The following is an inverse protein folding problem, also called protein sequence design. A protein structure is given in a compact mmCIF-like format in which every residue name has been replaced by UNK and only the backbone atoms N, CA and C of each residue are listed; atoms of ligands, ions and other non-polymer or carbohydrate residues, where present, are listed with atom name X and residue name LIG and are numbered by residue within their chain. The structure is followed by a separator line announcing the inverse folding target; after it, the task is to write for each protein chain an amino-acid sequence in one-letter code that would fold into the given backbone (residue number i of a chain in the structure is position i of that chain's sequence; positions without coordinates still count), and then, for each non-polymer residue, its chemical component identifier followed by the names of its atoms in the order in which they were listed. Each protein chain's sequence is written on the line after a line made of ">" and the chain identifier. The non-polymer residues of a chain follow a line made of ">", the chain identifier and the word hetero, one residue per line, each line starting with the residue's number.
data_IF_242335373135
#
_entry.id   IF_242335373135
#
_cell.length_a   1.000
_cell.length_b   1.000
_cell.length_c   1.000
_cell.angle_alpha   90.00
_cell.angle_beta   90.00
_cell.angle_gamma   90.00
#
_symmetry.space_group_name_H-M   'P 1'
#
loop_
_entity.id
_entity.type
_entity.pdbx_description
1 polymer ?
#
# COMPACT_ATOMS: atom_id res chain seq x y z
N UNK A 1 -53.97 -40.65 33.58
CA UNK A 1 -54.05 -39.06 34.15
C UNK A 1 -53.24 -38.43 33.90
N UNK A 2 -51.79 -38.84 34.42
CA UNK A 2 -50.56 -38.04 34.73
C UNK A 2 -49.64 -37.45 33.07
N UNK A 3 -49.74 -38.42 32.37
CA UNK A 3 -48.77 -38.77 31.10
C UNK A 3 -49.67 -37.93 29.78
N UNK A 4 -50.59 -37.72 30.03
CA UNK A 4 -51.43 -36.85 29.35
C UNK A 4 -51.16 -35.28 29.37
N UNK A 5 -51.17 -34.67 30.78
CA UNK A 5 -50.84 -33.37 30.88
C UNK A 5 -49.29 -33.07 30.95
N UNK A 6 -48.44 -34.10 30.88
CA UNK A 6 -46.90 -34.18 30.52
C UNK A 6 -46.85 -33.81 29.32
N UNK A 7 -47.37 -34.61 28.32
CA UNK A 7 -47.49 -34.46 26.73
C UNK A 7 -48.28 -33.13 26.28
N UNK A 8 -49.52 -32.49 26.79
CA UNK A 8 -50.18 -31.44 26.52
C UNK A 8 -49.06 -30.12 27.01
N UNK A 9 -48.23 -30.13 28.01
CA UNK A 9 -47.06 -29.09 28.62
C UNK A 9 -46.32 -28.92 27.57
N UNK A 10 -45.32 -30.07 26.95
CA UNK A 10 -44.45 -30.21 25.87
C UNK A 10 -44.69 -29.79 25.02
N UNK A 11 -45.74 -29.85 24.32
CA UNK A 11 -46.54 -29.60 22.60
C UNK A 11 -46.33 -27.60 23.11
N UNK A 12 -47.07 -27.27 24.26
CA UNK A 12 -47.39 -25.80 24.38
C UNK A 12 -46.28 -25.17 24.59
N UNK A 13 -45.08 -25.88 25.38
CA UNK A 13 -43.45 -25.32 25.24
C UNK A 13 -42.83 -25.12 23.94
N UNK A 14 -43.41 -26.35 22.74
CA UNK A 14 -42.70 -26.15 21.40
C UNK A 14 -43.20 -25.06 20.81
N UNK A 15 -44.42 -24.60 20.82
CA UNK A 15 -44.85 -22.88 20.28
C UNK A 15 -44.59 -22.38 20.73
N UNK A 16 -44.16 -21.91 21.47
CA UNK A 16 -43.26 -20.34 22.49
C UNK A 16 -41.80 -20.55 22.13
N UNK A 17 -41.36 -21.51 21.00
CA UNK A 17 -40.00 -21.44 20.58
C UNK A 17 -40.01 -21.40 19.21
N UNK A 18 -41.38 -21.19 18.37
CA UNK A 18 -41.71 -20.51 16.80
C UNK A 18 -40.98 -18.70 17.29
N UNK A 19 -40.42 -18.46 17.41
CA UNK A 19 -39.85 -17.00 17.15
C UNK A 19 -39.68 -16.85 16.07
N UNK A 20 -40.67 -16.50 15.68
CA UNK A 20 -40.31 -15.95 13.70
C UNK A 20 -39.19 -14.66 13.66
N UNK A 21 -38.07 -15.64 13.64
CA UNK A 21 -36.72 -14.45 13.24
C UNK A 21 -37.46 -13.65 12.01
N UNK A 22 -38.46 -12.58 11.98
CA UNK A 22 -38.33 -11.09 11.16
C UNK A 22 -37.27 -10.39 11.48
N UNK A 23 -36.24 -10.67 10.30
CA UNK A 23 -34.96 -10.02 10.65
C UNK A 23 -36.06 -8.32 9.43
N UNK A 24 -35.93 -7.41 10.17
CA UNK A 24 -36.38 -6.06 10.18
C UNK A 24 -35.86 -5.74 8.51
N UNK A 25 -37.43 -5.90 7.86
CA UNK A 25 -37.56 -5.46 6.40
C UNK A 25 -37.19 -4.02 6.38
N UNK A 26 -36.06 -3.74 5.72
CA UNK A 26 -35.23 -2.50 5.79
C UNK A 26 -35.55 -1.65 4.81
N UNK A 27 -36.96 -0.90 4.90
CA UNK A 27 -38.26 -0.13 4.44
C UNK A 27 -37.04 0.72 3.50
N UNK A 28 -35.90 1.17 3.76
CA UNK A 28 -35.21 2.15 2.71
C UNK A 28 -34.41 1.11 2.16
N UNK A 29 -34.25 1.95 0.65
CA UNK A 29 -33.44 1.28 -0.58
C UNK A 29 -31.86 1.72 -0.15
N UNK A 30 -31.24 0.71 -0.17
CA UNK A 30 -29.65 0.99 -0.02
C UNK A 30 -28.94 1.62 -0.66
N UNK A 31 -27.99 2.20 -0.17
CA UNK A 31 -27.18 3.63 -1.31
C UNK A 31 -26.86 2.32 -2.59
N UNK A 32 -26.66 2.61 -3.99
CA UNK A 32 -26.14 2.26 -4.69
C UNK A 32 -24.02 1.65 -4.35
N UNK A 33 -24.07 0.79 -3.76
CA UNK A 33 -22.53 0.28 -3.71
C UNK A 33 -22.04 -0.41 -4.90
N UNK A 34 -20.53 0.32 -5.91
CA UNK A 34 -20.06 0.00 -7.32
C UNK A 34 -18.41 -0.72 -6.42
N UNK A 35 -17.95 -1.66 -7.13
CA UNK A 35 -16.54 -2.34 -6.58
C UNK A 35 -15.98 -1.48 -7.94
N UNK A 36 -14.61 -1.54 -7.88
CA UNK A 36 -14.03 -1.14 -8.97
C UNK A 36 -12.84 -2.03 -8.79
N UNK A 37 -11.72 -2.58 -9.53
CA UNK A 37 -11.36 -3.29 -9.93
C UNK A 37 -10.13 -2.99 -10.78
N UNK A 38 -8.38 -3.13 -10.41
CA UNK A 38 -7.70 -3.51 -11.39
C UNK A 38 -6.26 -3.50 -11.21
N UNK A 39 -5.03 -3.16 -12.07
CA UNK A 39 -4.04 -3.69 -12.09
C UNK A 39 -2.90 -2.21 -11.85
N UNK A 40 -2.03 -2.45 -10.61
CA UNK A 40 -1.04 -1.52 -10.77
C UNK A 40 0.29 -1.97 -9.63
N UNK A 41 1.50 -1.83 -9.47
CA UNK A 41 2.74 -1.88 -8.80
C UNK A 41 2.99 -3.24 -8.74
N UNK A 42 2.99 -4.20 -10.36
CA UNK A 42 2.44 -5.35 -10.10
C UNK A 42 1.52 -6.68 -9.13
N UNK A 43 0.93 -5.82 -8.76
CA UNK A 43 -0.39 -6.14 -7.89
C UNK A 43 -1.95 -6.09 -8.64
N UNK A 44 -2.99 -6.21 -7.49
CA UNK A 44 -4.06 -5.90 -7.67
C UNK A 44 -4.24 -4.52 -6.81
N UNK A 45 -5.34 -3.65 -7.17
CA UNK A 45 -6.22 -3.03 -6.53
C UNK A 45 -7.48 -3.32 -6.84
N UNK A 46 -8.53 -2.38 -5.68
CA UNK A 46 -9.64 -3.05 -5.21
C UNK A 46 -10.32 -1.46 -4.33
N UNK A 47 -10.54 -1.18 -5.04
CA UNK A 47 -12.12 0.15 -4.57
C UNK A 47 -13.31 0.03 -4.14
N UNK A 48 -14.03 0.05 -2.84
CA UNK A 48 -15.54 -0.42 -3.01
C UNK A 48 -16.06 1.27 -2.55
N UNK A 49 -17.05 1.77 -3.05
CA UNK A 49 -17.60 3.00 -2.87
C UNK A 49 -19.28 2.61 -2.33
N UNK A 50 -19.58 4.08 -2.41
CA UNK A 50 -20.91 4.15 -1.96
C UNK A 50 -21.57 5.37 -2.41
N UNK A 51 -22.52 5.53 -2.63
CA UNK A 51 -22.97 6.85 -2.86
C UNK A 51 -23.40 7.38 -4.35
N UNK A 52 -22.44 6.67 -5.63
CA UNK A 52 -22.23 7.02 -6.58
C UNK A 52 -23.04 6.10 -8.02
N UNK A 53 -23.73 6.70 -8.72
CA UNK A 53 -24.28 5.74 -10.14
C UNK A 53 -22.85 5.21 -11.04
N UNK A 54 -24.00 4.45 -11.88
CA UNK A 54 -22.52 3.30 -12.92
C UNK A 54 -21.52 4.19 -14.27
N UNK A 55 -22.29 5.33 -14.02
CA UNK A 55 -21.49 6.60 -14.74
C UNK A 55 -20.47 7.40 -13.82
N UNK A 56 -20.80 7.53 -13.15
CA UNK A 56 -19.48 8.40 -12.17
C UNK A 56 -18.50 7.43 -11.73
N UNK A 57 -18.97 5.97 -11.57
CA UNK A 57 -17.90 4.71 -11.40
C UNK A 57 -16.92 4.45 -12.53
N UNK A 58 -17.29 4.16 -13.35
CA UNK A 58 -16.45 4.07 -14.78
C UNK A 58 -15.57 5.52 -14.61
N UNK A 59 -16.20 7.01 -14.88
CA UNK A 59 -15.30 8.24 -14.67
C UNK A 59 -14.20 7.73 -13.63
N UNK A 60 -14.55 7.46 -12.35
CA UNK A 60 -14.28 7.14 -11.18
C UNK A 60 -12.89 6.09 -11.39
N UNK A 61 -13.23 4.80 -12.00
CA UNK A 61 -11.89 4.24 -12.72
C UNK A 61 -11.09 4.43 -13.38
N UNK A 62 -11.25 5.36 -13.92
CA UNK A 62 -10.20 6.03 -14.89
C UNK A 62 -9.25 7.06 -13.98
N UNK A 63 -9.74 7.64 -12.89
CA UNK A 63 -8.98 8.46 -12.25
C UNK A 63 -7.90 7.94 -11.16
N UNK A 64 -8.93 7.00 -10.59
CA UNK A 64 -7.87 5.79 -9.56
C UNK A 64 -6.93 5.23 -10.47
N UNK A 65 -6.93 4.86 -11.65
CA UNK A 65 -5.61 3.91 -12.60
C UNK A 65 -4.52 5.10 -13.14
N UNK A 66 -5.39 6.33 -13.48
CA UNK A 66 -4.11 7.26 -13.53
C UNK A 66 -3.32 7.74 -12.25
N UNK A 67 -3.90 7.83 -11.31
CA UNK A 67 -3.24 8.33 -10.15
C UNK A 67 -2.50 7.48 -9.58
N UNK A 68 -3.10 5.47 -9.40
CA UNK A 68 -2.16 4.73 -9.25
C UNK A 68 -0.67 4.61 -10.23
N UNK A 69 -1.30 4.73 -11.48
CA UNK A 69 0.09 4.89 -12.62
C UNK A 69 0.99 5.69 -12.46
N UNK A 70 0.59 7.02 -12.27
CA UNK A 70 1.27 8.49 -11.61
C UNK A 70 2.39 7.61 -9.90
N UNK A 71 1.66 7.21 -9.51
CA UNK A 71 2.51 6.53 -8.13
C UNK A 71 3.32 5.55 -8.25
N UNK A 72 2.89 4.70 -9.58
CA UNK A 72 4.29 3.62 -10.17
C UNK A 72 5.08 4.27 -10.57
N UNK A 73 5.10 4.89 -11.35
CA UNK A 73 5.65 6.14 -12.03
C UNK A 73 6.51 6.80 -11.27
N UNK A 74 6.25 7.78 -9.74
CA UNK A 74 7.28 7.93 -8.50
C UNK A 74 8.03 6.98 -8.19
N UNK A 75 7.70 5.53 -7.53
CA UNK A 75 8.09 4.60 -6.25
C UNK A 75 8.96 3.17 -7.40
N UNK A 76 8.49 3.09 -8.17
CA UNK A 76 8.88 1.28 -9.25
C UNK A 76 10.33 1.50 -8.99
N UNK A 77 10.87 0.59 -8.74
CA UNK A 77 12.28 0.06 -8.97
C UNK A 77 12.50 -0.93 -10.42
N UNK A 78 10.93 -0.88 -10.98
CA UNK A 78 11.02 -1.44 -11.90
C UNK A 78 11.04 -0.69 -13.47
N UNK A 79 10.59 0.06 -13.05
CA UNK A 79 10.75 1.51 -14.29
C UNK A 79 11.85 2.21 -14.12
N UNK A 80 12.83 1.79 -15.40
CA UNK A 80 14.16 2.46 -14.96
C UNK A 80 14.35 3.96 -15.12
N UNK A 81 13.05 4.85 -15.18
CA UNK A 81 12.84 6.04 -15.78
C UNK A 81 12.42 6.80 -14.31
N UNK A 82 11.66 5.86 -13.58
CA UNK A 82 11.15 6.70 -12.55
C UNK A 82 11.69 7.55 -11.49
N UNK A 83 10.76 8.31 -11.04
CA UNK A 83 11.57 9.97 -9.99
C UNK A 83 12.80 8.64 -8.74
N UNK A 84 11.85 7.70 -8.43
CA UNK A 84 13.03 7.26 -7.35
C UNK A 84 14.33 6.42 -8.51
N UNK A 85 14.19 5.66 -9.25
CA UNK A 85 15.41 4.93 -10.65
C UNK A 85 16.28 6.41 -10.55
N UNK A 86 15.20 7.57 -10.93
CA UNK A 86 16.59 8.78 -11.52
C UNK A 86 17.68 8.87 -10.29
N UNK A 87 17.13 8.63 -8.75
CA UNK A 87 17.79 9.33 -7.62
C UNK A 87 18.95 8.17 -7.62
N UNK A 88 18.40 6.79 -7.47
CA UNK A 88 19.49 5.63 -7.70
C UNK A 88 20.84 5.41 -8.68
N UNK A 89 19.88 6.15 -9.74
CA UNK A 89 21.32 6.23 -10.64
C UNK A 89 22.05 7.07 -10.83
N UNK A 90 22.22 8.32 -9.77
CA UNK A 90 22.63 9.20 -9.47
C UNK A 90 23.84 9.01 -8.97
N UNK A 91 25.00 9.80 -9.10
CA UNK A 91 26.19 9.44 -8.53
C UNK A 91 26.28 10.55 -7.54
N UNK A 92 25.25 11.92 -7.59
CA UNK A 92 25.62 12.83 -6.71
C UNK A 92 25.29 12.97 -5.34
N UNK A 93 26.12 13.34 -4.57
CA UNK A 93 26.06 13.50 -2.91
C UNK A 93 24.84 14.89 -2.22
N UNK A 94 25.08 15.86 -3.19
CA UNK A 94 23.83 17.01 -3.49
C UNK A 94 22.91 16.68 -3.13
N UNK A 95 21.51 17.51 -2.30
CA UNK A 95 20.45 17.64 -2.46
C UNK A 95 19.96 17.67 -3.71
N UNK A 96 19.21 16.14 -4.01
CA UNK A 96 18.68 16.20 -4.91
C UNK A 96 16.73 16.27 -4.71
N UNK A 97 15.94 17.10 -5.92
CA UNK A 97 14.78 17.49 -5.81
C UNK A 97 14.25 16.61 -5.95
N UNK A 98 13.03 15.87 -5.28
CA UNK A 98 11.95 15.41 -4.63
C UNK A 98 10.81 15.98 -4.75
N UNK A 99 9.32 15.60 -5.01
CA UNK A 99 8.03 15.88 -4.44
C UNK A 99 7.52 15.37 -3.21
N UNK A 100 6.61 16.18 -2.09
CA UNK A 100 6.58 16.29 -1.16
C UNK A 100 6.03 14.76 -0.52
N UNK A 101 5.98 13.95 -1.22
CA UNK A 101 4.76 12.80 -1.13
C UNK A 101 5.94 11.84 -1.02
N UNK A 102 7.51 11.97 -2.14
CA UNK A 102 8.42 11.05 -1.93
C UNK A 102 8.96 11.34 -0.49
N UNK A 103 9.18 12.96 0.10
CA UNK A 103 10.03 13.24 0.58
C UNK A 103 9.16 12.91 2.73
N UNK A 104 7.90 12.36 2.44
CA UNK A 104 6.80 12.13 3.21
C UNK A 104 6.94 10.33 3.04
N UNK A 105 7.00 9.93 2.30
CA UNK A 105 7.63 8.58 2.24
C UNK A 105 8.46 7.92 3.00
N UNK A 106 9.60 8.60 2.44
CA UNK A 106 11.31 8.38 2.96
C UNK A 106 11.50 8.70 4.13
N UNK A 107 10.89 10.12 4.33
CA UNK A 107 10.66 10.15 5.94
C UNK A 107 9.81 9.20 7.30
N UNK A 108 8.75 8.64 7.30
CA UNK A 108 8.32 7.70 7.62
C UNK A 108 9.08 6.02 7.27
N UNK A 109 9.93 5.86 6.49
CA UNK A 109 10.49 4.41 6.17
C UNK A 109 11.69 4.62 6.74
N UNK A 110 12.22 5.90 6.76
CA UNK A 110 13.51 6.37 7.48
C UNK A 110 13.12 5.99 8.92
N UNK A 111 11.93 6.77 9.51
CA UNK A 111 11.56 6.73 11.28
C UNK A 111 10.94 5.24 11.67
N UNK A 112 10.53 4.47 10.60
CA UNK A 112 9.78 3.06 11.05
C UNK A 112 11.18 2.11 11.17
N UNK A 113 12.00 2.50 10.11
CA UNK A 113 13.79 1.36 10.13
C UNK A 113 14.48 1.85 11.43
N UNK A 114 14.60 2.94 12.08
CA UNK A 114 14.91 3.27 13.18
C UNK A 114 13.98 2.82 14.84
N UNK A 115 13.06 3.13 14.40
CA UNK A 115 11.85 2.18 15.68
C UNK A 115 11.77 0.76 15.04
N UNK A 116 12.46 0.15 14.71
CA UNK A 116 12.58 -0.96 14.54
C UNK A 116 14.02 -1.99 14.63
N UNK A 117 14.83 -0.87 15.28
CA UNK A 117 16.32 -1.33 14.98
C UNK A 117 17.06 -1.98 13.54
N UNK A 118 16.28 -1.32 12.37
CA UNK A 118 17.07 -1.08 11.42
C UNK A 118 16.02 -2.86 10.75
N UNK A 119 15.40 -3.42 11.57
CA UNK A 119 14.91 -4.65 10.77
C UNK A 119 14.06 -4.32 9.23
N UNK A 120 13.40 -2.69 9.03
CA UNK A 120 12.90 -2.28 8.32
C UNK A 120 13.55 -1.06 7.60
N UNK A 121 14.33 -1.84 6.48
CA UNK A 121 15.11 -0.93 5.88
C UNK A 121 15.26 -0.72 4.71
N UNK A 122 14.83 0.91 4.26
CA UNK A 122 14.54 0.75 2.29
C UNK A 122 16.06 0.94 1.51
N UNK A 123 17.05 0.73 2.30
CA UNK A 123 18.15 0.75 1.57
C UNK A 123 18.97 -0.34 1.43
N UNK A 124 18.37 -1.56 1.65
CA UNK A 124 18.44 -3.10 1.51
C UNK A 124 18.42 -3.77 -0.11
N UNK A 125 18.05 -2.51 -1.17
CA UNK A 125 18.30 -2.89 -2.52
C UNK A 125 19.20 -3.45 -2.52
N UNK A 126 20.89 -3.09 -2.54
CA UNK A 126 21.76 -3.91 -3.16
C UNK A 126 21.48 -5.70 -2.87
N UNK A 127 20.97 -5.89 -1.70
CA UNK A 127 21.00 -7.33 -1.13
C UNK A 127 19.67 -7.66 -1.89
N UNK A 128 18.88 -7.17 -1.92
CA UNK A 128 17.59 -7.86 -2.63
C UNK A 128 17.58 -7.85 -4.37
N UNK A 129 18.59 -7.31 -4.83
CA UNK A 129 19.15 -7.30 -5.88
C UNK A 129 19.61 -8.44 -6.52
N UNK A 130 20.93 -8.57 -5.51
CA UNK A 130 21.77 -9.94 -5.61
C UNK A 130 21.09 -11.10 -5.37
N UNK A 131 20.26 -11.14 -4.50
CA UNK A 131 19.19 -12.44 -4.45
C UNK A 131 18.35 -12.11 -5.64
N UNK A 132 18.45 -11.67 -6.73
CA UNK A 132 17.13 -11.78 -7.36
C UNK A 132 15.70 -11.75 -7.23
N UNK A 133 15.59 -10.65 -6.01
CA UNK A 133 14.73 -10.72 -5.60
C UNK A 133 13.53 -9.48 -6.23
N UNK A 134 14.66 -8.39 -7.15
CA UNK A 134 14.72 -7.26 -7.54
C UNK A 134 14.32 -7.19 -8.91
N UNK A 135 14.44 -6.52 -9.97
CA UNK A 135 14.33 -5.86 -11.33
C UNK A 135 15.78 -6.80 -11.61
N UNK A 136 16.40 -6.93 -11.57
CA UNK A 136 18.28 -7.73 -11.68
C UNK A 136 17.99 -9.22 -11.86
N UNK A 137 18.62 -9.19 -13.05
CA UNK A 137 18.86 -11.14 -13.48
C UNK A 137 19.16 -11.79 -12.40
N UNK A 138 18.02 -12.78 -12.15
CA UNK A 138 18.30 -14.21 -10.91
C UNK A 138 19.71 -14.55 -11.10
N UNK A 139 20.31 -14.81 -9.75
CA UNK A 139 21.66 -15.29 -9.99
C UNK A 139 21.48 -16.70 -9.74
N UNK A 140 22.63 -17.88 -10.47
CA UNK A 140 22.80 -18.72 -11.17
C UNK A 140 23.06 -19.72 -10.31
N UNK A 141 24.25 -19.36 -8.84
CA UNK A 141 24.14 -19.31 -8.00
C UNK A 141 24.16 -18.21 -6.56
N UNK A 142 23.81 -19.26 -5.34
CA UNK A 142 23.57 -18.72 -3.77
C UNK A 142 24.92 -17.75 -3.68
N UNK A 143 24.76 -16.62 -3.55
CA UNK A 143 25.67 -15.14 -3.28
C UNK A 143 26.86 -15.73 -2.08
N UNK A 144 27.77 -15.02 -2.57
CA UNK A 144 29.25 -15.96 -1.80
C UNK A 144 28.97 -15.17 -0.44
N UNK A 145 29.44 -15.21 0.69
CA UNK A 145 29.61 -14.30 2.03
C UNK A 145 30.53 -13.03 1.54
N UNK A 146 31.32 -13.33 1.08
CA UNK A 146 32.01 -11.94 0.56
C UNK A 146 31.36 -10.99 -0.54
N UNK A 147 30.50 -11.43 -1.30
CA UNK A 147 29.52 -10.82 -1.82
C UNK A 147 28.19 -10.21 -1.24
N UNK A 148 27.64 -10.84 -0.28
CA UNK A 148 27.24 -10.13 0.73
C UNK A 148 27.65 -9.23 1.49
N UNK A 149 28.61 -9.39 2.07
CA UNK A 149 29.52 -8.33 2.48
C UNK A 149 29.40 -6.95 1.74
N UNK A 150 29.73 -7.36 0.54
CA UNK A 150 30.46 -6.16 -0.29
C UNK A 150 28.72 -5.48 -0.63
N UNK A 151 27.53 -6.28 -0.61
CA UNK A 151 26.50 -5.67 -0.49
C UNK A 151 26.26 -4.79 0.55
N UNK A 152 26.18 -5.34 1.91
CA UNK A 152 25.65 -4.41 2.74
C UNK A 152 26.76 -3.33 3.47
N UNK A 153 27.88 -3.38 2.82
CA UNK A 153 28.54 -2.16 3.10
C UNK A 153 27.98 -0.94 1.38
N UNK A 154 26.97 -1.18 1.10
CA UNK A 154 26.55 -0.03 0.23
C UNK A 154 24.88 0.07 0.88
N UNK A 155 24.78 -0.42 2.37
CA UNK A 155 23.60 -0.57 2.97
C UNK A 155 23.23 0.28 4.00
N UNK A 156 22.35 1.69 4.75
CA UNK A 156 22.53 1.66 5.75
C UNK A 156 21.50 3.26 5.87
N UNK A 157 20.29 3.09 6.75
CA UNK A 157 19.38 4.20 7.08
C UNK A 157 20.22 5.59 7.53
N UNK A 158 20.78 5.39 7.90
CA UNK A 158 22.19 6.30 8.30
C UNK A 158 22.48 6.83 6.79
N UNK A 159 22.80 6.49 5.92
CA UNK A 159 23.51 6.92 4.53
C UNK A 159 22.10 7.81 3.54
N UNK A 160 21.07 8.04 4.39
CA UNK A 160 19.73 8.76 3.40
C UNK A 160 19.26 9.78 4.40
N UNK A 161 18.62 11.01 4.55
CA UNK A 161 18.26 11.91 4.82
C UNK A 161 17.30 12.44 4.13
N UNK A 162 15.73 13.44 4.34
CA UNK A 162 15.28 13.72 3.85
C UNK A 162 15.24 15.95 3.91
N UNK A 163 15.44 16.59 3.41
CA UNK A 163 15.39 17.96 3.34
C UNK A 163 14.57 19.03 2.87
N UNK A 164 13.41 18.98 3.94
CA UNK A 164 12.30 20.02 3.58
C UNK A 164 12.71 21.29 3.97
N UNK A 165 12.02 22.31 2.63
CA UNK A 165 11.97 23.62 2.75
C UNK A 165 10.83 24.23 2.46
N UNK A 166 10.51 25.31 2.76
CA UNK A 166 9.64 25.91 2.15
C UNK A 166 9.28 25.93 0.27
N UNK A 167 8.57 25.51 -0.20
CA UNK A 167 8.09 24.80 -1.81
C UNK A 167 8.97 24.13 -2.10
N UNK A 168 10.37 23.30 -1.40
CA UNK A 168 10.94 22.61 -2.32
C UNK A 168 11.49 21.39 -1.12
N UNK A 169 11.29 20.22 -1.66
CA UNK A 169 11.62 18.80 -0.57
C UNK A 169 13.10 18.44 -1.84
N UNK A 170 13.98 17.52 -0.81
CA UNK A 170 14.91 16.94 -1.06
C UNK A 170 15.39 15.60 -0.67
N UNK A 171 15.65 14.97 -1.28
CA UNK A 171 16.64 13.89 -0.59
C UNK A 171 18.17 14.03 -0.86
N UNK A 172 18.90 13.44 0.38
CA UNK A 172 20.28 13.39 0.15
C UNK A 172 21.25 12.03 0.48
N UNK A 173 22.04 11.58 -0.37
CA UNK A 173 22.72 10.17 0.16
C UNK A 173 24.35 10.97 0.50
N UNK A 174 24.93 9.90 1.28
CA UNK A 174 25.93 10.65 1.15
C UNK A 174 27.08 9.16 0.57
N UNK A 175 26.36 8.17 0.52
CA UNK A 175 27.16 7.04 -0.03
C UNK A 175 26.46 7.36 -1.60
N UNK A 176 27.43 7.50 -3.03
CA UNK A 176 26.87 7.16 -4.07
C UNK A 176 26.55 6.30 -4.73
N UNK A 177 26.69 5.15 -4.37
CA UNK A 177 26.59 3.28 -4.78
C UNK A 177 24.86 2.99 -3.88
N UNK A 178 24.31 4.09 -3.15
CA UNK A 178 23.48 3.44 -2.28
C UNK A 178 22.05 3.85 -3.10
N UNK A 179 21.43 2.34 -2.75
CA UNK A 179 20.39 2.02 -3.46
C UNK A 179 19.10 1.85 -2.86
N UNK A 180 18.21 2.69 -3.15
CA UNK A 180 16.66 2.94 -2.24
C UNK A 180 15.79 2.10 -2.80
N UNK A 181 15.15 1.17 -2.40
CA UNK A 181 13.97 0.24 -2.49
C UNK A 181 13.13 0.86 -1.37
N UNK A 182 11.68 1.24 -2.18
CA UNK A 182 10.21 1.09 -1.22
C UNK A 182 9.41 0.25 -1.50
N UNK A 183 9.74 -0.77 -2.50
CA UNK A 183 8.38 -2.09 -2.58
C UNK A 183 7.57 -2.41 -1.48
N UNK A 184 8.40 -1.94 -0.10
CA UNK A 184 7.93 -2.67 1.21
C UNK A 184 6.39 -1.69 1.96
N UNK A 185 6.58 -0.22 1.02
CA UNK A 185 5.95 0.91 1.62
C UNK A 185 5.09 1.30 0.67
N UNK A 186 5.57 0.87 -0.96
CA UNK A 186 4.69 2.04 -1.50
C UNK A 186 3.35 1.70 -2.27
N UNK A 187 2.95 0.76 -1.88
CA UNK A 187 1.56 0.13 -1.85
C UNK A 187 0.49 0.58 -1.04
N UNK A 188 1.38 0.98 0.77
CA UNK A 188 0.61 1.70 1.73
C UNK A 188 0.37 3.02 1.21
N UNK A 189 1.28 3.67 0.63
CA UNK A 189 1.36 5.34 0.29
C UNK A 189 0.04 4.82 -0.57
N UNK A 190 -0.06 4.04 -1.69
CA UNK A 190 -0.81 4.35 -2.95
C UNK A 190 -2.33 4.10 -2.10
N UNK A 191 -2.12 3.31 -0.96
CA UNK A 191 -3.83 2.98 -0.59
C UNK A 191 -4.44 4.47 0.45
N UNK A 192 -3.45 5.13 0.86
CA UNK A 192 -3.41 6.50 1.43
C UNK A 192 -3.87 7.85 0.21
N UNK A 193 -3.37 7.63 -0.75
CA UNK A 193 -3.54 8.39 -1.62
C UNK A 193 -4.87 8.10 -2.44
N UNK A 194 -5.05 7.14 -2.99
CA UNK A 194 -6.56 6.78 -2.85
C UNK A 194 -7.67 7.23 -2.32
N UNK A 195 -8.06 6.76 -0.73
CA UNK A 195 -7.86 7.57 0.05
C UNK A 195 -8.57 8.95 0.00
N UNK A 196 -7.57 9.60 -0.08
CA UNK A 196 -7.83 11.12 -0.43
C UNK A 196 -8.31 11.56 -1.65
N UNK A 197 -8.11 10.64 -2.60
CA UNK A 197 -8.71 10.69 -4.09
C UNK A 197 -10.28 10.68 -3.69
N UNK A 198 -10.51 9.55 -3.45
CA UNK A 198 -12.05 9.29 -2.93
C UNK A 198 -12.93 11.09 -1.93
N UNK A 199 -11.66 11.18 -0.84
CA UNK A 199 -12.70 12.40 -0.54
C UNK A 199 -12.33 13.55 -1.09
N UNK A 200 -11.62 14.06 -2.32
CA UNK A 200 -11.58 14.80 -2.96
C UNK A 200 -12.77 14.49 -4.35
N UNK A 201 -13.07 13.12 -4.61
CA UNK A 201 -14.42 13.24 -5.58
C UNK A 201 -15.49 13.22 -4.87
N UNK A 202 -15.68 13.28 -3.26
CA UNK A 202 -17.26 13.84 -2.59
C UNK A 202 -17.78 12.78 -1.80
N UNK A 203 -16.34 11.85 -1.97
CA UNK A 203 -17.24 10.04 -1.51
C UNK A 203 -16.48 10.34 -0.08
N UNK A 204 -17.47 10.13 0.88
CA UNK A 204 -17.30 9.93 2.15
C UNK A 204 -17.23 8.49 2.97
N UNK A 205 -17.53 7.18 1.93
CA UNK A 205 -17.61 6.17 2.38
C UNK A 205 -17.22 5.10 1.93
N UNK A 206 -15.89 4.47 1.87
CA UNK A 206 -15.11 3.99 1.05
C UNK A 206 -14.11 2.97 1.64
N UNK A 207 -13.65 1.70 0.93
CA UNK A 207 -12.79 0.92 1.30
C UNK A 207 -12.01 0.32 0.21
#
# INVERSE_FOLDING_TARGET
>A
MKMTFCRAVCLAAAFLLMGCDEAPETTTASPAAQVLEGKTMGTLWRVSVVGIDAKRAAELQTKIQTQLDADDWLLSTYKNDSALMRFNHSRSLAPWPVSEAMADIVTSALRIGAKTDGAMDITVGPLVNLWGFGPDRQPLHIPTPAQIDAAKAKTGLQHLQVIDRAGHQFLQKDLPDLYVDLSTVGEGYAADHLARLMEQEGIARYL
#
